data_IF_904650291673
#
_entry.id   IF_904650291673
#
_cell.length_a   1.000
_cell.length_b   1.000
_cell.length_c   1.000
_cell.angle_alpha   90.00
_cell.angle_beta   90.00
_cell.angle_gamma   90.00
#
_symmetry.space_group_name_H-M   'P 1'
#
loop_
_entity.id
_entity.type
_entity.pdbx_description
1 polymer ?
#
# COMPACT_ATOMS: atom_id res chain seq x y z
N UNK A 1 1.68 11.63 3.78
CA UNK A 1 0.15 10.93 4.69
C UNK A 1 0.80 10.30 5.66
N UNK A 2 1.11 10.42 6.87
CA UNK A 2 1.27 9.67 7.70
C UNK A 2 -0.10 8.86 8.42
N UNK A 3 0.36 7.27 8.02
CA UNK A 3 -0.47 6.28 8.39
C UNK A 3 0.25 5.68 9.75
N UNK A 4 -0.72 5.83 10.93
CA UNK A 4 -0.47 5.40 12.19
C UNK A 4 -0.37 3.51 12.37
N UNK A 5 1.04 3.42 12.69
CA UNK A 5 0.99 2.03 13.44
C UNK A 5 -0.32 1.31 13.96
N UNK A 6 -0.48 0.16 13.50
CA UNK A 6 -1.08 -0.34 14.55
C UNK A 6 -1.15 -0.81 15.75
N UNK A 7 -0.11 -0.64 16.48
CA UNK A 7 0.10 -0.47 17.95
C UNK A 7 -0.27 0.73 18.32
N UNK A 8 -0.36 1.98 17.62
CA UNK A 8 -0.75 3.60 17.84
C UNK A 8 -2.26 3.52 18.41
N UNK A 9 -2.52 3.19 17.11
CA UNK A 9 -4.22 3.03 16.69
C UNK A 9 -5.04 2.22 18.48
N UNK A 10 -4.36 1.31 18.45
CA UNK A 10 -4.37 -0.01 19.78
C UNK A 10 -4.90 1.24 20.98
N UNK A 11 -3.52 2.13 21.62
CA UNK A 11 -3.39 2.79 22.75
C UNK A 11 -4.53 3.60 22.09
N UNK A 12 -4.76 4.33 21.20
CA UNK A 12 -5.96 5.37 21.58
C UNK A 12 -7.60 4.76 21.73
N UNK A 13 -7.55 3.44 21.15
CA UNK A 13 -9.12 3.45 20.95
C UNK A 13 -9.00 3.18 22.65
N UNK A 14 -8.39 2.67 23.25
CA UNK A 14 -8.15 1.73 24.86
C UNK A 14 -8.99 0.71 24.58
N UNK A 15 -8.81 -0.16 23.31
CA UNK A 15 -8.59 -1.55 23.09
C UNK A 15 -8.16 -2.51 23.50
N UNK A 16 -8.50 -3.38 23.90
CA UNK A 16 -7.35 -4.43 24.92
C UNK A 16 -6.89 -4.89 23.57
N UNK A 17 -5.73 -5.55 23.59
CA UNK A 17 -5.10 -5.83 22.00
C UNK A 17 -5.27 -7.42 21.30
N UNK A 18 -6.00 -7.60 22.13
CA UNK A 18 -6.52 -8.94 21.75
C UNK A 18 -7.98 -8.78 20.91
N UNK A 19 -8.43 -7.87 21.43
CA UNK A 19 -9.80 -7.42 20.33
C UNK A 19 -9.63 -6.65 19.47
N UNK A 20 -8.86 -5.68 19.87
CA UNK A 20 -8.04 -4.92 18.68
C UNK A 20 -7.47 -5.80 17.04
N UNK A 21 -6.79 -6.78 18.02
CA UNK A 21 -6.32 -7.94 16.73
C UNK A 21 -7.51 -8.57 16.27
N UNK A 22 -8.20 -8.85 16.70
CA UNK A 22 -9.98 -9.40 16.21
C UNK A 22 -10.26 -8.89 15.16
N UNK A 23 -10.35 -7.77 15.22
CA UNK A 23 -10.77 -6.07 14.63
C UNK A 23 -10.21 -6.04 13.65
N UNK A 24 -8.89 -6.02 13.59
CA UNK A 24 -8.09 -6.16 12.39
C UNK A 24 -7.75 -7.29 11.54
N UNK A 25 -7.93 -8.62 12.15
CA UNK A 25 -8.59 -9.42 11.40
C UNK A 25 -9.48 -9.36 10.38
N UNK A 26 -10.60 -9.41 11.26
CA UNK A 26 -11.59 -9.36 10.50
C UNK A 26 -12.14 -7.80 9.63
N UNK A 27 -11.51 -7.00 9.81
CA UNK A 27 -10.93 -5.88 8.89
C UNK A 27 -10.18 -6.20 7.44
N UNK A 28 -9.19 -6.84 7.55
CA UNK A 28 -8.77 -7.76 6.49
C UNK A 28 -9.22 -8.91 6.11
N UNK A 29 -10.39 -9.50 6.65
CA UNK A 29 -11.18 -10.82 5.93
C UNK A 29 -12.39 -9.74 5.28
N UNK A 30 -12.90 -9.35 5.53
CA UNK A 30 -13.92 -8.74 4.88
C UNK A 30 -13.00 -7.15 3.89
N UNK A 31 -11.91 -7.29 3.76
CA UNK A 31 -11.26 -6.67 2.42
C UNK A 31 -11.17 -5.14 2.57
N UNK A 32 -11.82 -4.86 3.88
CA UNK A 32 -11.95 -3.16 4.11
C UNK A 32 -10.05 -3.21 4.22
N UNK A 33 -9.17 -3.73 4.93
CA UNK A 33 -7.90 -3.33 4.86
C UNK A 33 -6.89 -4.21 3.91
N UNK A 34 -6.04 -3.61 3.49
CA UNK A 34 -4.94 -4.80 2.40
C UNK A 34 -3.80 -4.74 3.27
N UNK A 35 -3.33 -5.56 2.85
CA UNK A 35 -1.79 -6.15 3.60
C UNK A 35 -1.21 -5.99 2.39
N UNK A 36 -0.01 -5.17 2.52
CA UNK A 36 0.74 -4.75 1.74
C UNK A 36 2.51 -5.57 2.32
N UNK A 37 2.53 -5.42 3.52
CA UNK A 37 3.70 -6.55 4.05
C UNK A 37 3.03 -6.57 5.75
N UNK A 38 3.93 -7.49 5.88
CA UNK A 38 3.43 -7.74 7.16
C UNK A 38 3.52 -6.35 8.78
N UNK A 39 4.38 -5.60 8.21
CA UNK A 39 4.21 -4.58 8.84
C UNK A 39 2.86 -3.13 8.72
N UNK A 40 2.44 -3.57 7.43
CA UNK A 40 1.89 -2.39 6.43
C UNK A 40 0.53 -2.66 6.37
N UNK A 41 -0.79 -2.10 6.84
CA UNK A 41 -2.00 -2.45 6.55
C UNK A 41 -2.55 -1.15 5.78
N UNK A 42 -3.38 -0.83 4.55
CA UNK A 42 -3.72 0.00 3.84
C UNK A 42 -5.16 -0.19 3.65
N UNK A 43 -5.96 0.93 4.26
CA UNK A 43 -7.29 0.81 3.41
C UNK A 43 -7.58 0.72 2.02
N UNK A 44 -8.61 -0.09 1.77
CA UNK A 44 -8.77 -0.98 0.68
C UNK A 44 -8.93 0.13 -0.47
N UNK A 45 -10.12 1.26 -0.41
CA UNK A 45 -9.95 2.64 -1.13
C UNK A 45 -8.98 3.45 -1.82
N UNK A 46 -7.78 3.11 -0.80
CA UNK A 46 -6.70 3.98 -0.47
C UNK A 46 -5.99 3.04 -1.82
N UNK A 47 -5.55 1.90 -1.36
CA UNK A 47 -4.83 0.96 -2.61
C UNK A 47 -5.74 0.99 -4.02
N UNK A 48 -6.80 0.90 -3.75
CA UNK A 48 -7.82 0.43 -5.54
C UNK A 48 -7.47 2.51 -6.17
N UNK A 49 -7.51 3.30 -5.32
CA UNK A 49 -7.24 4.71 -6.18
C UNK A 49 -5.62 4.57 -6.25
N UNK A 50 -4.58 4.21 -5.79
CA UNK A 50 -3.64 4.14 -5.98
C UNK A 50 -3.17 3.00 -7.43
N UNK A 51 -3.67 1.89 -7.23
CA UNK A 51 -3.99 1.28 -8.61
C UNK A 51 -4.39 1.99 -10.03
N UNK A 52 -5.66 2.58 -10.01
CA UNK A 52 -6.25 3.39 -10.75
C UNK A 52 -5.08 4.10 -11.50
N UNK A 53 -4.33 4.98 -10.24
CA UNK A 53 -3.24 6.30 -10.52
C UNK A 53 -2.23 5.72 -11.58
N UNK A 54 -1.93 4.32 -10.81
CA UNK A 54 -0.59 3.97 -11.55
C UNK A 54 -1.02 3.60 -13.05
N UNK A 55 -1.64 2.69 -13.15
CA UNK A 55 -2.70 2.34 -14.75
C UNK A 55 -2.79 3.56 -15.48
N UNK A 56 -3.15 4.80 -14.77
CA UNK A 56 -3.69 6.08 -15.47
C UNK A 56 -1.83 6.35 -16.29
N UNK A 57 -0.87 6.53 -15.54
CA UNK A 57 0.24 6.58 -16.01
C UNK A 57 0.93 5.83 -17.57
N UNK A 58 0.20 5.06 -17.67
CA UNK A 58 0.28 4.13 -18.45
C UNK A 58 0.74 4.35 -19.62
N UNK A 59 -0.07 5.45 -20.26
CA UNK A 59 -0.66 5.94 -21.69
C UNK A 59 0.44 7.13 -21.59
N UNK A 60 1.27 7.51 -20.64
CA UNK A 60 2.36 9.05 -21.02
C UNK A 60 3.32 8.10 -20.93
N UNK A 61 4.15 7.22 -19.90
CA UNK A 61 4.78 6.43 -19.90
C UNK A 61 4.71 4.98 -19.09
N UNK A 62 4.73 3.98 -20.19
CA UNK A 62 4.92 2.64 -19.41
C UNK A 62 5.97 2.41 -18.41
N UNK A 63 7.04 2.90 -18.33
CA UNK A 63 8.05 2.54 -17.29
C UNK A 63 7.96 4.09 -15.84
N UNK A 64 7.86 3.32 -14.70
CA UNK A 64 7.80 3.54 -14.01
C UNK A 64 9.27 3.45 -12.66
N UNK A 65 9.91 4.65 -12.30
CA UNK A 65 11.49 4.38 -11.62
C UNK A 65 10.58 4.98 -9.84
N UNK A 66 11.75 4.34 -8.76
CA UNK A 66 11.13 4.35 -7.37
C UNK A 66 10.72 6.11 -7.33
N UNK A 67 11.90 6.89 -8.02
CA UNK A 67 11.73 8.19 -7.84
C UNK A 67 10.15 8.75 -7.81
N UNK A 68 9.48 8.37 -9.20
CA UNK A 68 8.31 8.85 -10.29
C UNK A 68 7.02 8.45 -9.20
N UNK A 69 7.25 7.41 -8.89
CA UNK A 69 6.79 6.74 -8.00
C UNK A 69 5.92 7.50 -6.46
N UNK A 70 7.24 7.72 -5.69
CA UNK A 70 7.01 8.67 -4.47
C UNK A 70 6.56 10.01 -5.38
N UNK A 71 6.91 10.52 -6.24
CA UNK A 71 6.02 11.82 -6.53
C UNK A 71 4.82 11.99 -6.66
N UNK A 72 4.26 10.68 -7.26
CA UNK A 72 2.94 10.65 -7.21
C UNK A 72 2.18 10.42 -6.21
N UNK A 73 3.19 9.57 -5.15
CA UNK A 73 2.46 9.19 -3.97
C UNK A 73 2.34 10.12 -2.74
N UNK A 74 3.40 10.71 -2.61
CA UNK A 74 4.43 11.98 -1.73
C UNK A 74 4.62 10.90 -0.06
N UNK A 75 4.82 9.47 -0.14
CA UNK A 75 5.57 8.56 0.92
C UNK A 75 6.94 8.37 0.94
N UNK A 76 7.11 8.13 2.22
CA UNK A 76 8.46 8.29 2.05
C UNK A 76 9.08 6.61 1.46
N UNK A 77 10.44 6.65 1.22
CA UNK A 77 11.36 5.38 1.00
C UNK A 77 10.88 4.12 1.66
N UNK A 78 10.54 3.95 3.05
CA UNK A 78 10.09 2.97 3.88
C UNK A 78 8.92 2.53 3.32
N UNK A 79 7.79 3.45 2.64
CA UNK A 79 6.56 2.76 2.36
C UNK A 79 6.36 2.89 0.77
N UNK A 80 7.14 3.45 -0.03
CA UNK A 80 7.32 3.17 -1.41
C UNK A 80 7.78 1.57 -1.69
N UNK A 81 8.58 1.31 -1.55
CA UNK A 81 8.91 0.03 -1.84
C UNK A 81 7.98 -1.25 -1.49
N UNK A 82 7.25 -1.21 0.09
CA UNK A 82 6.08 -2.17 -0.09
C UNK A 82 5.18 -1.91 -0.97
N UNK A 83 4.85 -1.05 -1.30
CA UNK A 83 3.75 -0.94 -1.96
C UNK A 83 3.93 -0.96 -3.52
N UNK A 84 5.17 -0.82 -4.01
CA UNK A 84 5.71 -1.31 -5.24
C UNK A 84 5.70 -2.25 -5.34
N UNK A 85 6.39 -3.34 -4.16
CA UNK A 85 5.98 -4.63 -4.23
C UNK A 85 4.87 -5.35 -4.53
N UNK A 86 4.23 -5.04 -3.76
CA UNK A 86 2.33 -5.30 -4.05
C UNK A 86 1.94 -4.85 -5.15
N UNK A 87 2.31 -4.05 -5.60
CA UNK A 87 1.90 -4.04 -7.22
C UNK A 87 2.10 -4.55 -8.00
N UNK A 88 3.26 -5.27 -7.79
CA UNK A 88 4.02 -6.29 -8.29
C UNK A 88 3.59 -7.59 -8.82
N UNK A 89 3.01 -8.29 -7.14
CA UNK A 89 2.83 -8.83 -6.57
C UNK A 89 0.67 -9.49 -7.71
N UNK A 90 0.08 -7.98 -7.45
CA UNK A 90 -1.09 -7.99 -8.23
C UNK A 90 -0.97 -7.76 -9.59
N UNK A 91 0.07 -8.06 -10.04
CA UNK A 91 0.08 -7.79 -11.22
C UNK A 91 -0.36 -6.44 -12.26
N UNK A 92 -0.01 -4.99 -10.96
CA UNK A 92 -0.23 -3.86 -11.94
C UNK A 92 0.95 -3.70 -12.53
N UNK A 93 2.25 -3.59 -12.06
CA UNK A 93 3.41 -3.57 -12.21
C UNK A 93 4.17 -4.63 -12.47
N UNK A 94 5.85 -4.84 -13.19
CA UNK A 94 6.08 -5.52 -13.38
C UNK A 94 8.06 -5.02 -13.31
N UNK A 95 8.75 -5.00 -12.38
CA UNK A 95 10.43 -4.89 -11.97
C UNK A 95 11.11 -5.45 -13.12
N UNK A 96 11.69 -4.29 -14.04
CA UNK A 96 12.52 -4.90 -15.02
C UNK A 96 13.49 -4.02 -14.45
N UNK A 97 14.90 -4.59 -14.02
CA UNK A 97 15.91 -3.93 -13.98
C UNK A 97 15.95 -3.04 -12.56
N UNK A 98 15.93 -1.84 -12.38
CA UNK A 98 15.86 -0.76 -11.51
C UNK A 98 14.09 0.10 -11.38
N UNK A 99 13.73 -0.16 -12.57
CA UNK A 99 12.15 0.66 -13.08
C UNK A 99 11.15 -0.83 -12.91
N UNK A 100 10.20 -0.21 -12.90
CA UNK A 100 9.12 -1.01 -13.46
C UNK A 100 8.47 -0.43 -14.73
N UNK A 101 7.69 -1.72 -15.39
CA UNK A 101 6.94 -1.84 -16.17
C UNK A 101 5.65 -1.84 -15.50
N UNK A 102 4.83 -0.37 -16.04
CA UNK A 102 3.12 -0.62 -16.01
C UNK A 102 2.02 -1.80 -17.03
N UNK A 103 2.02 -2.98 -16.50
CA UNK A 103 0.78 -3.90 -17.05
C UNK A 103 -0.42 -3.63 -17.59
#
# INVERSE_FOLDING_TARGET
MQVPSPDELINTLKLDRNTARKIIQLMVKENALVKISDDMLIHRATVDKLIADVKALKSKNPKMGVGEFKDLTGVSRKFAIPLLEYLDRQRVTRRVGDERMIL
#
